data_IF_278267263380
#
_entry.id   IF_278267263380
#
_cell.length_a   1.000
_cell.length_b   1.000
_cell.length_c   1.000
_cell.angle_alpha   90.00
_cell.angle_beta   90.00
_cell.angle_gamma   90.00
#
_symmetry.space_group_name_H-M   'P 1'
#
loop_
_entity.id
_entity.type
_entity.pdbx_description
1 polymer ?
#
# COMPACT_ATOMS: atom_id res chain seq x y z
N UNK A 1 11.01 10.26 55.08
CA UNK A 1 9.82 11.24 54.59
C UNK A 1 10.40 12.23 52.99
N UNK A 2 11.70 12.61 53.13
CA UNK A 2 12.38 13.21 52.48
C UNK A 2 12.37 12.06 50.92
N UNK A 3 12.66 11.43 51.09
CA UNK A 3 13.04 10.27 49.73
C UNK A 3 12.02 9.54 48.74
N UNK A 4 10.87 9.13 49.94
CA UNK A 4 9.08 8.89 49.24
C UNK A 4 8.64 10.46 48.29
N UNK A 5 8.84 11.47 48.98
CA UNK A 5 8.19 12.35 48.32
C UNK A 5 9.07 12.47 46.82
N UNK A 6 10.35 12.80 46.46
CA UNK A 6 11.44 12.91 45.36
C UNK A 6 10.78 11.85 44.27
N UNK A 7 11.07 10.27 45.19
CA UNK A 7 10.53 9.00 44.20
C UNK A 7 9.01 9.47 43.25
N UNK A 8 7.62 9.91 44.36
CA UNK A 8 7.05 9.93 43.62
C UNK A 8 6.96 11.28 42.20
N UNK A 9 7.22 12.45 42.61
CA UNK A 9 7.32 13.20 41.69
C UNK A 9 8.56 12.56 40.31
N UNK A 10 9.27 11.98 40.30
CA UNK A 10 10.06 11.72 39.05
C UNK A 10 8.82 10.85 38.52
N UNK A 11 8.17 10.04 39.17
CA UNK A 11 7.05 8.86 38.40
C UNK A 11 6.19 9.74 37.58
N UNK A 12 5.65 10.57 38.63
CA UNK A 12 4.28 11.28 37.91
C UNK A 12 5.03 12.56 36.43
N UNK A 13 6.23 12.83 36.75
CA UNK A 13 6.35 13.62 35.80
C UNK A 13 7.24 12.57 34.06
N UNK A 14 7.22 10.86 34.49
CA UNK A 14 7.16 9.99 33.87
C UNK A 14 5.80 9.76 32.76
N UNK A 15 5.12 9.80 33.69
CA UNK A 15 3.57 9.63 33.82
C UNK A 15 3.10 10.68 32.77
N UNK A 16 3.28 11.84 33.38
CA UNK A 16 2.65 12.79 32.49
C UNK A 16 3.03 12.80 30.66
N UNK A 17 4.47 12.76 30.28
CA UNK A 17 5.03 12.54 29.44
C UNK A 17 4.79 11.22 28.41
N UNK A 18 4.43 10.32 29.32
CA UNK A 18 3.99 9.50 28.61
C UNK A 18 2.81 9.53 27.70
N UNK A 19 1.40 10.07 29.18
CA UNK A 19 0.03 10.68 28.54
C UNK A 19 0.07 11.65 27.28
N UNK A 20 0.95 12.56 27.23
CA UNK A 20 1.48 13.77 26.17
C UNK A 20 1.61 13.33 25.40
N UNK A 21 2.48 12.11 25.38
CA UNK A 21 3.20 11.61 24.00
C UNK A 21 1.55 10.59 23.14
N UNK A 22 1.07 9.68 24.26
CA UNK A 22 0.27 8.78 23.47
C UNK A 22 -1.11 9.48 23.06
N UNK A 23 -1.29 11.32 23.38
CA UNK A 23 -2.01 12.04 22.93
C UNK A 23 -1.88 12.57 21.37
N UNK A 24 -0.44 12.70 21.50
CA UNK A 24 0.17 13.15 20.28
C UNK A 24 -0.01 12.35 19.28
N UNK A 25 0.59 11.24 19.23
CA UNK A 25 0.69 9.76 18.62
C UNK A 25 -1.04 9.35 17.67
N UNK A 26 -1.83 9.58 18.76
CA UNK A 26 -3.48 9.81 18.31
C UNK A 26 -4.06 10.82 17.61
N UNK A 27 -3.51 12.25 17.61
CA UNK A 27 -3.47 12.90 16.59
C UNK A 27 -3.04 12.82 15.04
N UNK A 28 -1.95 11.80 14.67
CA UNK A 28 -1.09 11.74 13.28
C UNK A 28 -1.99 11.05 12.80
N UNK A 29 -2.33 10.53 11.54
CA UNK A 29 -3.55 10.51 11.13
C UNK A 29 -2.99 9.12 10.02
N UNK A 30 -1.74 9.23 9.54
CA UNK A 30 -0.77 7.83 8.99
C UNK A 30 -0.05 7.25 9.30
N UNK A 31 0.54 5.66 9.33
CA UNK A 31 1.39 5.62 10.11
C UNK A 31 3.01 5.60 9.42
N UNK A 32 3.31 6.39 8.57
CA UNK A 32 4.68 7.20 8.77
C UNK A 32 4.66 8.28 9.35
N UNK A 33 3.72 9.41 9.60
CA UNK A 33 3.67 10.46 10.17
C UNK A 33 3.60 9.93 12.05
N UNK A 34 2.86 8.85 12.43
CA UNK A 34 2.61 8.14 13.63
C UNK A 34 4.79 7.82 13.54
N UNK A 35 5.29 7.48 13.20
CA UNK A 35 6.03 6.36 13.24
C UNK A 35 7.35 7.77 13.43
N UNK A 36 7.16 8.95 12.38
CA UNK A 36 8.13 10.27 12.37
C UNK A 36 7.94 10.89 14.19
N UNK A 37 6.58 11.36 13.97
CA UNK A 37 6.42 11.32 15.81
C UNK A 37 6.80 10.32 16.59
N UNK A 38 6.77 9.74 16.94
CA UNK A 38 6.92 8.35 17.84
C UNK A 38 8.61 8.84 17.83
N UNK A 39 9.29 8.93 16.99
CA UNK A 39 10.78 8.90 16.84
C UNK A 39 11.38 10.20 17.46
N UNK A 40 10.76 11.40 17.24
CA UNK A 40 10.71 12.46 18.53
C UNK A 40 10.64 12.59 20.01
N UNK A 41 9.21 11.84 19.74
CA UNK A 41 8.52 11.74 21.46
C UNK A 41 9.57 11.09 22.03
N UNK A 42 9.84 9.50 21.51
CA UNK A 42 11.05 8.81 22.13
C UNK A 42 12.57 9.33 22.45
N UNK A 43 12.71 10.21 22.04
CA UNK A 43 14.01 11.00 22.03
C UNK A 43 13.55 11.86 23.65
N UNK A 44 12.49 12.60 23.22
CA UNK A 44 12.33 13.19 24.41
C UNK A 44 11.68 12.06 25.66
N UNK A 45 10.83 11.43 25.92
CA UNK A 45 10.74 10.29 27.00
C UNK A 45 11.96 9.92 27.82
N UNK A 46 12.83 9.22 26.62
CA UNK A 46 14.33 8.62 26.57
C UNK A 46 15.56 9.53 27.34
N UNK A 47 15.22 11.07 27.05
CA UNK A 47 16.28 11.77 26.77
C UNK A 47 17.46 11.11 26.41
N UNK A 48 17.32 10.67 24.86
CA UNK A 48 18.47 10.38 24.32
C UNK A 48 18.72 10.97 22.97
N UNK A 49 20.11 10.99 22.63
CA UNK A 49 20.79 11.80 21.62
C UNK A 49 20.00 11.28 20.54
N UNK A 50 19.90 9.60 19.98
CA UNK A 50 19.28 9.45 18.68
C UNK A 50 18.26 8.41 18.80
N UNK A 51 17.21 8.35 18.20
CA UNK A 51 16.18 7.56 17.95
C UNK A 51 15.95 7.09 16.79
N UNK A 52 15.37 5.34 16.43
CA UNK A 52 15.26 4.73 15.28
C UNK A 52 13.63 3.55 15.22
N UNK A 53 13.01 3.84 14.59
CA UNK A 53 11.84 3.18 14.74
C UNK A 53 12.06 2.60 13.13
N UNK A 54 11.87 1.19 13.31
CA UNK A 54 12.32 0.28 11.74
C UNK A 54 10.52 -0.32 11.77
N UNK A 55 10.29 -0.58 10.82
CA UNK A 55 8.76 -0.99 10.10
C UNK A 55 9.19 -1.78 8.58
N UNK A 56 8.91 -2.74 8.82
CA UNK A 56 9.30 -3.63 7.73
C UNK A 56 10.57 -3.47 7.15
N UNK A 57 10.78 -2.80 6.11
CA UNK A 57 12.10 -2.50 5.30
C UNK A 57 12.23 -0.85 5.58
N UNK A 58 10.98 -0.39 6.23
CA UNK A 58 11.68 1.37 6.29
C UNK A 58 11.85 1.15 7.63
N UNK A 59 12.89 2.89 7.59
CA UNK A 59 13.23 3.32 9.03
C UNK A 59 12.99 4.36 8.73
N UNK A 60 12.99 5.23 10.44
CA UNK A 60 12.50 6.25 10.36
C UNK A 60 13.43 7.05 11.71
N UNK A 61 14.15 8.11 11.56
CA UNK A 61 15.19 8.54 12.70
C UNK A 61 15.07 9.61 13.01
N UNK A 62 15.37 10.18 14.18
CA UNK A 62 15.58 11.48 14.37
C UNK A 62 17.34 11.73 15.60
N UNK A 63 17.76 12.70 15.57
CA UNK A 63 18.90 13.23 16.21
C UNK A 63 18.13 14.49 16.65
N UNK A 64 18.56 14.38 18.30
CA UNK A 64 17.69 15.62 19.36
C UNK A 64 18.96 16.54 19.10
N UNK A 65 20.11 16.69 18.44
CA UNK A 65 21.11 17.90 18.57
C UNK A 65 20.74 18.50 17.11
N UNK A 66 20.17 17.83 16.35
CA UNK A 66 19.75 19.28 14.41
C UNK A 66 18.70 18.47 14.59
N UNK A 67 17.80 18.13 14.90
CA UNK A 67 16.08 17.43 15.19
C UNK A 67 16.20 17.22 13.07
N UNK A 68 17.67 16.44 12.25
CA UNK A 68 17.33 16.33 11.58
C UNK A 68 17.24 14.53 11.49
N UNK A 69 16.70 14.01 10.30
CA UNK A 69 16.80 12.13 10.22
C UNK A 69 18.63 11.79 10.19
N UNK A 70 18.79 10.84 10.51
CA UNK A 70 19.74 9.87 10.85
C UNK A 70 20.62 9.09 9.51
N UNK A 71 21.73 9.28 9.11
CA UNK A 71 21.76 8.59 7.69
C UNK A 71 21.83 7.09 7.97
N UNK A 72 22.34 6.30 6.89
CA UNK A 72 22.26 4.87 7.12
C UNK A 72 23.47 4.11 8.03
N UNK A 73 24.37 5.07 8.05
CA UNK A 73 25.48 4.49 8.63
C UNK A 73 25.21 4.71 10.22
N UNK A 74 24.63 6.29 10.81
CA UNK A 74 24.42 6.32 12.60
C UNK A 74 23.36 5.32 12.15
N UNK A 75 22.28 4.93 11.87
CA UNK A 75 20.75 4.22 12.18
C UNK A 75 21.85 2.79 11.98
N UNK A 76 22.34 2.07 11.49
CA UNK A 76 23.03 0.81 11.36
C UNK A 76 24.17 0.67 13.11
N UNK A 77 24.41 2.14 13.42
CA UNK A 77 25.78 2.08 14.16
C UNK A 77 24.39 1.95 15.98
N UNK A 78 23.40 2.70 15.58
CA UNK A 78 22.46 2.44 16.72
C UNK A 78 21.86 1.32 17.10
N UNK A 79 21.48 0.79 15.90
CA UNK A 79 20.86 -0.89 15.84
C UNK A 79 21.89 -1.83 16.25
N UNK A 80 23.03 -1.77 16.00
CA UNK A 80 24.12 -2.55 16.18
C UNK A 80 24.47 -2.70 18.11
N UNK A 81 24.67 -1.25 18.33
CA UNK A 81 24.83 -1.09 19.51
C UNK A 81 23.54 -1.75 20.87
N UNK A 82 22.71 -1.30 20.67
CA UNK A 82 21.30 -1.48 20.64
C UNK A 82 20.88 -3.08 21.13
N UNK A 83 21.91 -3.89 20.00
CA UNK A 83 21.97 -5.36 20.53
C UNK A 83 23.10 -5.34 21.64
N UNK A 84 24.34 -4.72 21.55
CA UNK A 84 25.72 -4.98 22.41
C UNK A 84 24.97 -5.21 23.82
N UNK A 85 26.19 -5.22 24.15
CA UNK A 85 26.25 -4.87 25.78
C UNK A 85 26.83 -3.38 26.78
N UNK A 86 26.48 -2.61 25.74
CA UNK A 86 27.27 -1.36 26.85
C UNK A 86 26.35 -0.72 27.41
N UNK A 87 25.07 -1.13 27.46
CA UNK A 87 24.24 -0.46 28.09
C UNK A 87 23.35 1.10 28.02
N UNK A 88 24.47 1.99 26.67
CA UNK A 88 24.15 2.79 26.19
C UNK A 88 23.18 3.08 24.92
N UNK A 89 22.77 2.22 24.54
CA UNK A 89 21.26 1.76 23.66
C UNK A 89 20.89 0.43 24.19
N UNK A 90 19.28 0.85 23.97
CA UNK A 90 18.30 -0.40 23.90
C UNK A 90 17.32 -0.05 23.16
N UNK A 91 16.75 -1.47 22.54
CA UNK A 91 15.71 -1.41 22.17
C UNK A 91 14.61 -2.20 22.31
N UNK A 92 13.27 -1.65 21.80
CA UNK A 92 11.92 -2.74 22.05
C UNK A 92 11.13 -3.23 20.76
N UNK A 93 11.01 -4.06 20.81
CA UNK A 93 9.78 -4.60 19.76
C UNK A 93 8.46 -3.80 19.79
N UNK A 94 7.83 -4.18 18.94
CA UNK A 94 6.73 -3.10 18.71
C UNK A 94 5.55 -4.36 18.37
N UNK A 95 4.74 -4.35 19.25
CA UNK A 95 3.98 -5.74 18.86
C UNK A 95 2.38 -5.46 19.11
N UNK A 96 1.62 -5.79 17.54
CA UNK A 96 0.51 -5.60 17.45
C UNK A 96 -0.66 -6.87 17.34
N UNK A 97 -1.44 -7.16 18.11
CA UNK A 97 -1.82 -8.28 17.96
C UNK A 97 -1.55 -9.46 18.42
N UNK A 98 -0.51 -9.67 18.73
CA UNK A 98 0.77 -10.73 19.19
C UNK A 98 1.88 -10.84 17.76
N UNK A 99 1.87 -10.32 17.15
CA UNK A 99 2.74 -9.71 16.11
C UNK A 99 3.60 -8.77 16.45
N UNK A 100 5.25 -9.03 15.97
CA UNK A 100 5.98 -8.14 15.95
C UNK A 100 6.11 -7.73 14.59
N UNK A 101 5.84 -6.26 14.74
CA UNK A 101 5.29 -5.54 13.37
C UNK A 101 6.72 -4.23 13.36
N UNK A 102 7.50 -4.06 13.92
CA UNK A 102 8.81 -3.46 14.43
C UNK A 102 9.76 -3.54 15.46
N UNK A 103 10.65 -2.20 15.58
CA UNK A 103 11.24 -2.28 16.87
C UNK A 103 11.77 -0.63 16.86
N UNK A 104 11.70 -0.54 17.80
CA UNK A 104 12.19 1.36 18.53
C UNK A 104 13.81 0.62 19.09
N UNK A 105 14.53 1.14 18.84
CA UNK A 105 15.45 1.79 19.51
C UNK A 105 16.42 3.08 19.67
N UNK A 106 16.80 3.52 20.94
CA UNK A 106 17.47 4.90 21.02
C UNK A 106 18.78 4.09 21.67
N UNK A 107 19.52 5.84 21.76
CA UNK A 107 21.34 5.96 22.00
C UNK A 107 21.52 7.20 22.81
N UNK A 108 22.26 7.14 24.00
CA UNK A 108 23.02 8.03 24.68
C UNK A 108 24.26 7.85 25.25
N UNK A 109 24.55 8.95 25.83
CA UNK A 109 26.31 8.62 26.29
C UNK A 109 26.08 7.67 27.69
N UNK A 110 25.06 7.95 28.21
CA UNK A 110 24.91 7.27 29.79
C UNK A 110 23.92 6.31 29.19
N UNK A 111 24.04 5.04 30.99
CA UNK A 111 23.23 3.95 30.22
C UNK A 111 22.12 4.05 31.08
N UNK A 112 21.01 3.14 30.38
CA UNK A 112 20.16 2.70 30.53
C UNK A 112 19.41 2.46 31.60
N UNK A 113 18.51 2.84 32.99
CA UNK A 113 17.71 2.30 33.92
C UNK A 113 16.83 1.08 33.81
N UNK A 114 16.28 0.50 34.61
CA UNK A 114 14.92 -0.41 34.57
C UNK A 114 13.86 0.70 34.28
N UNK A 115 14.12 1.50 34.90
CA UNK A 115 12.58 2.57 34.62
C UNK A 115 12.95 2.95 32.83
N UNK A 116 14.19 3.19 32.49
CA UNK A 116 13.78 4.38 31.48
C UNK A 116 13.09 3.17 29.99
N UNK A 117 13.99 1.60 30.40
CA UNK A 117 13.51 0.48 29.80
C UNK A 117 12.04 0.22 29.94
N UNK A 118 11.18 0.46 30.92
CA UNK A 118 9.72 0.06 31.11
C UNK A 118 9.23 1.29 30.85
N UNK A 119 9.89 2.50 30.88
CA UNK A 119 8.99 3.50 30.00
C UNK A 119 9.06 3.80 28.72
N UNK A 120 10.17 3.25 28.10
CA UNK A 120 10.16 2.40 26.42
C UNK A 120 9.25 1.50 26.04
N UNK A 121 9.25 0.25 26.73
CA UNK A 121 7.93 -0.54 26.68
C UNK A 121 6.66 -0.70 26.85
N UNK A 122 6.08 0.50 27.49
CA UNK A 122 4.65 1.14 27.62
C UNK A 122 4.66 1.97 26.64
N UNK A 123 5.36 3.14 26.09
CA UNK A 123 5.35 3.88 25.00
C UNK A 123 5.63 3.74 23.78
N UNK A 124 6.46 2.15 23.72
CA UNK A 124 6.32 1.03 22.22
C UNK A 124 4.88 0.48 22.05
N UNK A 125 4.43 0.04 23.40
CA UNK A 125 3.11 -0.16 23.37
C UNK A 125 2.03 0.64 22.94
N UNK A 126 1.97 1.85 23.21
CA UNK A 126 1.36 2.76 22.71
C UNK A 126 0.97 3.30 21.24
N UNK A 127 2.61 3.21 20.74
CA UNK A 127 3.15 3.37 19.01
C UNK A 127 2.61 2.16 18.58
N UNK A 128 2.74 1.05 19.26
CA UNK A 128 2.45 0.02 17.92
C UNK A 128 0.68 -0.40 18.07
N UNK A 129 0.01 -0.09 19.22
CA UNK A 129 -1.12 0.03 19.36
C UNK A 129 -2.04 1.01 18.25
N UNK A 130 -1.64 2.36 18.19
CA UNK A 130 -1.71 3.53 16.71
C UNK A 130 -1.21 3.45 15.80
N UNK A 131 -0.34 2.28 15.48
CA UNK A 131 -0.05 1.87 14.01
C UNK A 131 -0.82 1.50 13.97
N UNK A 132 -1.53 0.16 14.78
CA UNK A 132 -2.42 -1.21 14.33
C UNK A 132 -3.41 -0.06 13.81
N UNK A 133 -4.29 1.03 14.89
CA UNK A 133 -5.31 1.39 14.64
C UNK A 133 -5.51 2.19 13.25
N UNK A 134 -4.27 2.69 13.30
CA UNK A 134 -3.86 3.42 11.65
C UNK A 134 -4.15 2.27 10.60
N UNK A 135 -3.70 1.32 10.40
CA UNK A 135 -3.54 0.10 9.41
C UNK A 135 -4.77 -0.12 9.20
N UNK A 136 -5.85 -0.45 10.25
CA UNK A 136 -6.98 -1.02 10.51
C UNK A 136 -8.03 0.31 10.00
N UNK A 137 -8.47 1.43 10.16
CA UNK A 137 -8.63 2.46 9.59
C UNK A 137 -8.60 2.69 8.56
N UNK A 138 -7.78 2.63 7.80
CA UNK A 138 -6.44 2.41 6.08
C UNK A 138 -7.80 1.16 5.26
N UNK A 139 -7.62 -0.17 6.12
CA UNK A 139 -7.94 -1.24 5.48
C UNK A 139 -9.54 -0.91 5.75
N UNK A 140 -10.49 -0.40 6.46
CA UNK A 140 -11.70 -0.66 6.28
C UNK A 140 -11.97 0.59 5.27
N UNK A 141 -11.43 1.58 5.43
CA UNK A 141 -11.84 2.67 4.13
C UNK A 141 -11.29 2.34 3.12
N UNK A 142 -10.47 1.22 2.47
CA UNK A 142 -10.54 0.73 1.59
C UNK A 142 -11.26 -0.56 1.05
N UNK A 143 -11.84 -1.03 1.78
CA UNK A 143 -12.86 -1.98 1.93
C UNK A 143 -14.44 -1.07 1.23
N UNK A 144 -14.69 -0.28 2.68
CA UNK A 144 -15.27 0.80 1.97
C UNK A 144 -15.65 1.52 0.51
N UNK A 145 -14.38 1.74 0.24
CA UNK A 145 -14.50 2.28 -1.25
C UNK A 145 -14.72 1.79 -2.38
N UNK A 146 -14.21 -0.09 -2.08
CA UNK A 146 -14.17 -1.12 -3.19
C UNK A 146 -16.00 -1.15 -3.01
N UNK A 147 -16.34 -1.29 -2.10
CA UNK A 147 -17.79 -1.53 -2.03
C UNK A 147 -18.76 -0.34 -2.87
N UNK A 148 -18.56 0.74 -1.87
CA UNK A 148 -19.16 1.97 -3.37
C UNK A 148 -18.92 1.86 -4.64
N UNK A 149 -17.61 1.52 -5.03
CA UNK A 149 -17.07 1.56 -6.38
C UNK A 149 -18.00 -0.06 -6.99
N UNK A 150 -17.96 -0.63 -6.32
CA UNK A 150 -18.75 -2.28 -6.49
C UNK A 150 -20.52 -1.88 -7.12
N UNK A 151 -20.92 -1.14 -5.99
CA UNK A 151 -22.57 -0.74 -5.78
C UNK A 151 -22.55 0.18 -7.34
N UNK A 152 -21.49 1.08 -7.38
CA UNK A 152 -21.27 1.97 -8.71
C UNK A 152 -21.81 1.66 -9.97
N UNK A 153 -20.56 0.63 -10.09
CA UNK A 153 -21.14 -0.30 -11.18
C UNK A 153 -21.97 -1.01 -11.67
N UNK A 154 -22.59 -1.73 -10.59
CA UNK A 154 -23.84 -2.42 -10.38
C UNK A 154 -25.39 -1.45 -10.84
N UNK A 155 -25.01 0.02 -9.88
CA UNK A 155 -26.28 0.93 -10.58
C UNK A 155 -25.94 1.44 -11.83
N UNK A 156 -24.55 1.76 -12.64
CA UNK A 156 -24.29 1.83 -13.44
C UNK A 156 -25.20 1.37 -14.94
N UNK A 157 -24.93 0.34 -14.72
CA UNK A 157 -25.04 -1.32 -15.08
C UNK A 157 -26.53 -1.20 -15.09
N UNK A 158 -27.23 -1.26 -14.39
CA UNK A 158 -28.49 -1.72 -13.85
C UNK A 158 -29.67 -0.47 -14.34
N UNK A 159 -29.03 0.70 -14.65
CA UNK A 159 -30.12 1.85 -15.53
C UNK A 159 -30.48 2.25 -16.51
N UNK A 160 -29.59 0.86 -17.58
CA UNK A 160 -30.01 0.92 -19.43
C UNK A 160 -31.10 0.40 -20.05
N UNK A 161 -31.57 0.67 -20.63
CA UNK A 161 -32.13 -0.48 -21.40
C UNK A 161 -31.26 -1.18 -22.70
N UNK A 162 -31.41 -2.24 -22.61
CA UNK A 162 -30.89 -3.36 -23.79
C UNK A 162 -31.26 -3.12 -24.59
N UNK A 163 -30.65 -2.29 -25.96
CA UNK A 163 -31.26 -2.79 -27.14
C UNK A 163 -29.67 -2.19 -28.13
N UNK A 164 -29.49 -3.28 -29.04
CA UNK A 164 -28.24 -3.28 -29.98
C UNK A 164 -27.32 -2.75 -30.37
N UNK A 165 -27.85 -0.85 -30.12
CA UNK A 165 -26.64 0.10 -30.71
C UNK A 165 -25.72 0.56 -29.46
N UNK A 166 -26.23 -0.11 -27.94
CA UNK A 166 -25.80 0.39 -26.76
C UNK A 166 -24.45 -0.20 -26.07
N UNK A 167 -23.68 -0.81 -27.01
CA UNK A 167 -22.92 -1.95 -26.18
C UNK A 167 -21.37 -1.41 -26.15
N UNK A 168 -20.79 -0.83 -27.31
CA UNK A 168 -19.86 -0.21 -27.34
C UNK A 168 -19.58 1.46 -26.43
N UNK A 169 -20.68 1.92 -26.34
CA UNK A 169 -20.96 2.93 -25.33
C UNK A 169 -20.85 2.10 -23.47
N UNK A 170 -21.78 1.24 -23.35
CA UNK A 170 -21.78 0.66 -22.06
C UNK A 170 -20.19 0.28 -22.13
N UNK A 171 -19.30 -0.66 -22.56
CA UNK A 171 -17.81 -0.58 -22.28
C UNK A 171 -17.01 0.36 -21.86
N UNK A 172 -17.43 2.27 -22.85
CA UNK A 172 -17.00 3.29 -22.76
C UNK A 172 -16.97 4.04 -21.32
N UNK A 173 -18.21 3.48 -20.79
CA UNK A 173 -18.47 3.89 -19.23
C UNK A 173 -18.29 2.99 -18.27
N UNK A 174 -17.92 2.16 -18.74
CA UNK A 174 -17.34 1.04 -18.14
C UNK A 174 -15.45 1.19 -17.30
N UNK A 175 -15.19 1.23 -18.57
CA UNK A 175 -14.12 1.80 -19.02
C UNK A 175 -13.35 3.13 -18.23
N UNK A 176 -14.32 3.92 -18.15
CA UNK A 176 -14.04 5.40 -17.46
C UNK A 176 -14.40 5.00 -16.31
N UNK A 177 -15.12 4.27 -15.28
CA UNK A 177 -15.30 4.28 -14.42
C UNK A 177 -13.75 3.62 -13.50
N UNK A 178 -13.30 2.18 -14.01
CA UNK A 178 -12.58 1.64 -13.93
C UNK A 178 -11.09 2.53 -13.75
N UNK A 179 -11.08 3.20 -15.17
CA UNK A 179 -9.87 4.47 -14.94
C UNK A 179 -10.00 5.63 -14.23
N UNK A 180 -11.30 5.62 -13.75
CA UNK A 180 -10.85 6.61 -12.13
C UNK A 180 -10.70 5.43 -10.61
N UNK A 181 -11.35 4.56 -11.12
CA UNK A 181 -11.24 4.06 -9.41
C UNK A 181 -9.24 3.26 -9.42
N UNK A 182 -8.64 3.17 -10.45
CA UNK A 182 -7.26 3.21 -10.45
C UNK A 182 -6.55 4.14 -11.00
N UNK A 183 -7.02 4.93 -11.12
CA UNK A 183 -6.30 6.03 -11.73
C UNK A 183 -5.26 6.06 -12.70
N UNK A 184 -6.10 5.40 -13.72
CA UNK A 184 -5.28 5.18 -14.58
C UNK A 184 -5.78 6.42 -15.86
N UNK A 185 -5.10 6.60 -17.13
CA UNK A 185 -5.65 7.78 -18.21
C UNK A 185 -6.11 7.08 -19.39
N UNK A 186 -5.44 5.33 -19.05
CA UNK A 186 -5.92 4.61 -20.31
C UNK A 186 -7.03 3.45 -19.75
N UNK A 187 -8.14 2.56 -20.17
CA UNK A 187 -8.67 1.15 -19.71
C UNK A 187 -9.30 0.66 -21.39
N UNK A 188 -8.53 -0.90 -21.03
CA UNK A 188 -9.01 -1.31 -22.30
C UNK A 188 -9.37 -2.79 -22.06
N UNK A 189 -10.33 -3.17 -22.45
CA UNK A 189 -11.30 -4.89 -22.25
C UNK A 189 -10.60 -5.38 -23.89
N UNK A 190 -10.00 -6.39 -23.28
CA UNK A 190 -9.81 -7.54 -24.02
C UNK A 190 -11.16 -8.66 -24.06
N UNK A 191 -11.90 -8.98 -25.23
CA UNK A 191 -12.16 -10.02 -25.40
C UNK A 191 -11.85 -11.70 -25.58
N UNK A 192 -11.96 -12.31 -25.30
CA UNK A 192 -11.48 -13.89 -25.97
C UNK A 192 -12.31 -13.99 -27.17
N UNK A 193 -11.75 -14.95 -28.13
CA UNK A 193 -13.05 -14.72 -29.21
C UNK A 193 -12.94 -16.78 -29.00
N UNK A 194 -14.02 -16.61 -29.54
CA UNK A 194 -14.00 -18.69 -30.66
C UNK A 194 -12.67 -19.12 -30.81
N UNK A 195 -11.88 -18.51 -31.69
CA UNK A 195 -10.70 -18.34 -32.56
C UNK A 195 -9.51 -18.57 -31.93
N UNK A 196 -9.26 -18.84 -30.08
CA UNK A 196 -8.75 -18.62 -29.46
C UNK A 196 -8.12 -17.36 -29.21
N UNK A 197 -8.57 -16.04 -29.52
CA UNK A 197 -7.36 -14.91 -29.49
C UNK A 197 -8.05 -13.72 -28.69
N UNK A 198 -7.71 -13.25 -28.21
CA UNK A 198 -7.58 -12.17 -27.15
C UNK A 198 -7.39 -10.66 -28.31
N UNK A 199 -8.80 -9.99 -28.36
CA UNK A 199 -8.47 -8.97 -29.35
C UNK A 199 -9.10 -7.53 -28.09
N UNK A 200 -9.10 -6.26 -28.38
CA UNK A 200 -9.29 -4.81 -28.10
C UNK A 200 -11.03 -4.97 -28.20
N UNK A 201 -11.87 -4.79 -27.35
CA UNK A 201 -13.04 -4.12 -27.69
C UNK A 201 -12.84 -2.64 -27.85
N UNK A 202 -13.79 -2.00 -28.96
CA UNK A 202 -13.87 -0.94 -29.46
C UNK A 202 -14.49 -0.04 -28.06
N UNK A 203 -14.28 1.16 -28.14
CA UNK A 203 -14.28 2.06 -26.87
C UNK A 203 -13.87 1.80 -25.05
N UNK A 204 -12.46 1.66 -25.65
CA UNK A 204 -11.32 1.85 -23.88
C UNK A 204 -11.67 3.60 -23.95
N UNK A 205 -11.86 3.91 -22.35
CA UNK A 205 -11.67 4.69 -22.03
C UNK A 205 -9.79 5.33 -21.88
N UNK A 206 -9.66 6.96 -22.30
CA UNK A 206 -8.31 7.49 -22.81
C UNK A 206 -7.54 7.08 -23.73
N UNK A 207 -8.05 6.15 -24.75
CA UNK A 207 -7.88 5.39 -25.94
C UNK A 207 -8.11 6.21 -26.82
N UNK A 208 -7.35 6.28 -28.07
CA UNK A 208 -7.08 7.04 -29.29
C UNK A 208 -6.83 5.97 -30.06
N UNK A 209 -6.94 6.62 -31.31
CA UNK A 209 -6.90 5.37 -32.68
C UNK A 209 -5.59 4.93 -33.08
N UNK A 210 -4.67 5.85 -32.40
CA UNK A 210 -3.04 5.65 -32.69
C UNK A 210 -2.45 4.52 -31.73
N UNK A 211 -2.81 4.31 -30.39
CA UNK A 211 -2.70 3.79 -29.35
C UNK A 211 -4.08 2.66 -29.56
N UNK A 212 -4.92 2.33 -29.82
CA UNK A 212 -5.21 0.92 -30.46
C UNK A 212 -5.16 0.64 -31.92
N UNK A 213 -4.45 1.17 -32.46
CA UNK A 213 -3.78 0.42 -33.54
C UNK A 213 -2.50 -0.15 -33.00
N UNK A 214 -2.02 -0.18 -32.18
CA UNK A 214 -1.13 -0.91 -31.13
C UNK A 214 -1.41 -1.99 -30.53
N UNK A 215 -2.59 -2.27 -30.54
CA UNK A 215 -3.24 -3.49 -29.88
C UNK A 215 -3.99 -4.53 -30.80
N UNK A 216 -2.49 -5.28 -30.88
CA UNK A 216 -2.85 -6.30 -31.78
C UNK A 216 -3.80 -7.38 -31.45
N UNK A 217 -4.38 -8.41 -32.11
CA UNK A 217 -4.97 -9.75 -31.37
C UNK A 217 -3.88 -10.78 -31.16
N UNK A 218 -3.92 -11.11 -29.79
CA UNK A 218 -3.15 -12.17 -29.38
C UNK A 218 -3.61 -12.88 -29.13
N UNK A 219 -2.47 -14.46 -29.37
CA UNK A 219 -2.56 -16.12 -28.68
C UNK A 219 -3.37 -15.91 -27.39
N UNK A 220 -3.99 -16.98 -27.12
CA UNK A 220 -4.90 -17.25 -25.82
C UNK A 220 -5.47 -18.53 -25.65
N UNK A 221 -4.43 -19.27 -25.09
CA UNK A 221 -4.93 -20.55 -24.77
C UNK A 221 -4.70 -20.94 -23.35
N UNK A 222 -5.49 -21.99 -22.97
CA UNK A 222 -5.32 -22.67 -21.53
C UNK A 222 -4.14 -22.73 -21.15
N UNK A 223 -4.00 -23.61 -21.83
CA UNK A 223 -2.23 -24.36 -21.36
C UNK A 223 -1.24 -23.25 -21.98
N UNK A 224 -1.27 -22.03 -22.64
CA UNK A 224 -0.58 -21.04 -23.00
C UNK A 224 0.75 -20.60 -21.58
N UNK A 225 1.86 -20.43 -21.69
CA UNK A 225 2.77 -19.81 -21.09
C UNK A 225 3.18 -18.27 -21.31
N UNK A 226 2.28 -17.52 -22.82
CA UNK A 226 2.07 -16.24 -22.67
C UNK A 226 1.64 -15.16 -21.61
N UNK A 227 1.65 -14.12 -21.67
CA UNK A 227 1.52 -13.21 -20.63
C UNK A 227 -0.08 -13.32 -20.63
N UNK A 228 -0.64 -13.08 -21.81
CA UNK A 228 -2.24 -13.17 -22.61
C UNK A 228 -2.74 -14.42 -21.72
N UNK A 229 -2.48 -15.67 -21.98
CA UNK A 229 -2.89 -17.02 -21.63
C UNK A 229 -2.61 -16.98 -20.07
N UNK A 230 -2.04 -16.59 -19.45
CA UNK A 230 -1.11 -16.44 -17.81
C UNK A 230 -2.42 -15.63 -17.17
N UNK A 231 -2.59 -14.38 -17.68
CA UNK A 231 -3.41 -13.73 -16.90
C UNK A 231 -5.39 -14.09 -17.30
N UNK A 232 -5.39 -14.67 -18.52
CA UNK A 232 -6.80 -14.89 -18.68
C UNK A 232 -6.82 -16.73 -17.85
N UNK A 233 -6.34 -17.60 -17.90
CA UNK A 233 -6.76 -18.46 -17.53
C UNK A 233 -5.79 -19.02 -16.05
N UNK A 234 -4.78 -18.53 -16.02
CA UNK A 234 -4.25 -18.84 -14.95
C UNK A 234 -4.52 -17.92 -13.96
N UNK A 235 -5.35 -16.65 -14.02
CA UNK A 235 -5.61 -15.70 -13.07
C UNK A 235 -4.26 -14.63 -12.58
N UNK A 236 -3.21 -14.83 -13.59
CA UNK A 236 -1.82 -13.98 -13.32
C UNK A 236 -2.27 -12.32 -13.36
N UNK A 237 -2.54 -11.91 -11.88
CA UNK A 237 -2.41 -10.38 -11.74
C UNK A 237 -0.97 -9.76 -12.43
N UNK A 238 -1.34 -8.94 -13.46
CA UNK A 238 -0.08 -8.48 -14.09
C UNK A 238 -0.13 -7.16 -13.21
N UNK A 239 1.37 -6.72 -13.44
CA UNK A 239 0.92 -5.04 -13.32
C UNK A 239 2.96 -4.93 -13.01
N UNK A 240 3.31 -3.85 -13.82
CA UNK A 240 4.49 -3.20 -14.55
C UNK A 240 5.16 -1.86 -14.31
N UNK A 241 5.52 -1.42 -13.86
CA UNK A 241 6.21 -0.15 -13.71
C UNK A 241 7.72 -0.01 -14.55
N UNK A 242 7.38 1.31 -14.85
CA UNK A 242 9.21 1.75 -15.46
C UNK A 242 9.74 1.54 -14.44
N UNK A 243 10.93 1.36 -14.21
CA UNK A 243 12.32 1.07 -13.90
C UNK A 243 12.01 -0.03 -12.68
N UNK A 244 11.26 -1.01 -12.72
CA UNK A 244 11.14 -2.16 -12.03
C UNK A 244 11.84 -3.06 -13.14
N UNK A 245 12.67 -4.48 -12.15
CA UNK A 245 13.05 -5.42 -13.22
C UNK A 245 12.42 -5.91 -14.24
N UNK A 246 12.90 -6.06 -15.32
CA UNK A 246 12.39 -6.41 -16.65
C UNK A 246 11.63 -7.40 -16.75
N UNK A 247 10.95 -8.33 -16.55
CA UNK A 247 10.50 -9.19 -16.81
C UNK A 247 9.70 -9.34 -17.82
N UNK A 248 9.08 -7.94 -17.78
CA UNK A 248 7.94 -8.00 -18.70
C UNK A 248 7.80 -6.26 -19.49
N UNK A 249 9.30 -5.72 -19.34
CA UNK A 249 9.63 -4.59 -19.91
C UNK A 249 9.56 -4.20 -21.45
N UNK A 250 9.72 -5.33 -21.94
CA UNK A 250 9.11 -5.46 -23.66
C UNK A 250 7.91 -4.89 -23.77
N UNK A 251 6.62 -5.24 -22.49
CA UNK A 251 4.91 -5.13 -23.08
C UNK A 251 5.30 -4.09 -22.94
N UNK A 252 5.51 -2.79 -21.96
CA UNK A 252 5.67 -1.27 -21.67
C UNK A 252 6.31 -0.56 -23.02
N UNK A 253 7.41 -1.44 -23.34
CA UNK A 253 8.15 -0.63 -23.96
C UNK A 253 7.51 -0.82 -26.00
N UNK A 254 6.64 -2.35 -26.17
CA UNK A 254 5.93 -2.17 -27.17
C UNK A 254 4.75 -1.64 -27.13
N UNK A 255 3.97 -0.93 -26.39
CA UNK A 255 2.68 -0.09 -26.32
C UNK A 255 2.82 1.54 -25.94
N UNK A 256 3.98 1.57 -25.80
CA UNK A 256 4.27 2.70 -25.18
C UNK A 256 3.94 3.27 -24.15
N UNK A 257 3.98 2.43 -23.03
CA UNK A 257 3.12 2.88 -21.62
C UNK A 257 4.12 2.65 -20.68
N UNK A 258 4.33 4.33 -19.77
CA UNK A 258 4.79 4.29 -18.34
C UNK A 258 4.99 3.03 -17.20
N UNK A 259 3.47 2.60 -17.49
CA UNK A 259 2.86 1.32 -16.46
C UNK A 259 1.86 0.58 -16.98
N UNK A 260 1.50 -0.52 -16.52
CA UNK A 260 0.34 -1.15 -17.06
C UNK A 260 0.07 -1.85 -15.32
N UNK A 261 -1.37 -2.34 -15.63
CA UNK A 261 -2.00 -3.47 -15.21
C UNK A 261 -2.84 -4.48 -16.03
N UNK A 262 -2.47 -5.75 -15.67
CA UNK A 262 -3.75 -6.34 -16.15
C UNK A 262 -4.11 -7.44 -15.41
N UNK A 263 -5.61 -7.99 -15.07
CA UNK A 263 -6.37 -8.89 -14.56
C UNK A 263 -7.71 -9.58 -15.59
N UNK A 264 -7.69 -10.42 -15.30
CA UNK A 264 -8.66 -11.79 -16.21
C UNK A 264 -10.33 -10.93 -15.91
N UNK A 265 -10.69 -11.15 -17.03
CA UNK A 265 -12.22 -11.11 -16.55
C UNK A 265 -13.28 -12.32 -17.36
N UNK A 266 -14.14 -12.26 -16.37
CA UNK A 266 -14.84 -13.68 -16.21
C UNK A 266 -16.38 -13.92 -15.19
N UNK A 267 -17.17 -14.02 -15.45
CA UNK A 267 -18.34 -14.30 -15.07
C UNK A 267 -18.26 -16.37 -14.58
N UNK A 268 -18.14 -16.48 -13.52
CA UNK A 268 -18.35 -17.48 -12.72
C UNK A 268 -16.53 -18.12 -13.04
N UNK A 269 -16.93 -19.34 -14.01
CA UNK A 269 -15.61 -19.85 -14.40
C UNK A 269 -15.32 -19.78 -15.68
N UNK A 270 -16.45 -19.48 -16.63
CA UNK A 270 -16.29 -18.31 -17.98
C UNK A 270 -15.50 -17.35 -18.07
N UNK A 271 -14.27 -17.65 -18.93
CA UNK A 271 -13.43 -16.90 -19.29
C UNK A 271 -13.69 -15.62 -20.44
N UNK A 272 -14.14 -14.82 -20.00
CA UNK A 272 -14.56 -13.85 -21.12
C UNK A 272 -13.14 -13.07 -21.87
N UNK A 273 -12.39 -13.10 -21.13
CA UNK A 273 -11.07 -12.28 -21.30
C UNK A 273 -9.86 -11.64 -20.24
N UNK A 274 -9.51 -10.17 -20.75
CA UNK A 274 -8.88 -9.66 -19.74
C UNK A 274 -9.65 -7.69 -19.60
N UNK A 275 -8.73 -7.37 -18.78
CA UNK A 275 -8.94 -5.94 -18.43
C UNK A 275 -7.81 -4.91 -18.01
N UNK A 276 -6.91 -4.39 -18.69
CA UNK A 276 -5.43 -4.01 -18.72
C UNK A 276 -6.11 -2.22 -18.61
N UNK A 277 -5.41 -1.55 -17.88
CA UNK A 277 -5.28 -0.42 -17.54
C UNK A 277 -3.29 0.01 -17.63
N UNK A 278 -3.65 1.06 -18.49
CA UNK A 278 -1.95 2.17 -18.50
C UNK A 278 -2.31 3.67 -18.29
N UNK A 279 -0.84 4.35 -17.91
CA UNK A 279 -0.32 5.27 -17.57
C UNK A 279 -0.62 6.04 -16.44
N UNK A 280 -0.96 5.41 -14.88
CA UNK A 280 -1.14 5.99 -13.92
C UNK A 280 -0.65 7.33 -13.99
N UNK A 281 -1.78 7.86 -13.27
CA UNK A 281 -1.64 9.19 -13.11
C UNK A 281 -1.21 9.57 -11.70
N UNK A 282 -0.38 9.15 -10.95
CA UNK A 282 0.28 8.83 -9.64
C UNK A 282 1.94 8.25 -10.11
N UNK A 283 2.71 9.53 -9.73
CA UNK A 283 4.61 9.82 -10.25
C UNK A 283 4.67 8.27 -9.54
N UNK A 284 4.41 7.43 -8.68
CA UNK A 284 4.98 6.29 -8.33
C UNK A 284 4.49 5.23 -9.17
N UNK A 285 3.51 5.23 -10.07
CA UNK A 285 3.06 4.02 -11.01
C UNK A 285 1.24 3.35 -10.06
N UNK A 286 0.97 2.14 -10.92
CA UNK A 286 0.48 1.38 -10.19
C UNK A 286 0.76 0.79 -8.96
N UNK A 287 -0.24 0.63 -7.51
CA UNK A 287 0.14 -0.31 -6.75
C UNK A 287 -0.34 -1.53 -6.58
N UNK A 288 -0.11 -2.27 -5.54
CA UNK A 288 -1.14 -3.50 -5.39
C UNK A 288 -2.23 -3.23 -5.05
N UNK A 289 -2.63 -1.95 -4.34
CA UNK A 289 -4.35 -1.70 -4.58
C UNK A 289 -5.22 -2.05 -5.72
N UNK A 290 -4.42 -0.43 -6.60
CA UNK A 290 -4.76 -0.78 -7.97
C UNK A 290 -5.41 -2.55 -8.66
N UNK A 291 -4.12 -2.92 -9.05
CA UNK A 291 -4.19 -4.15 -9.12
C UNK A 291 -5.87 -4.98 -8.61
N UNK A 292 -6.28 -4.94 -6.84
CA UNK A 292 -6.62 -5.86 -6.44
C UNK A 292 -7.74 -4.81 -6.77
N UNK A 293 -7.96 -3.54 -6.57
CA UNK A 293 -9.51 -3.16 -6.84
C UNK A 293 -9.69 -3.14 -8.67
N UNK A 294 -8.92 -3.23 -9.99
CA UNK A 294 -9.56 -3.82 -11.21
C UNK A 294 -9.77 -4.93 -10.99
N UNK A 295 -9.02 -5.78 -10.42
CA UNK A 295 -9.86 -7.22 -10.41
C UNK A 295 -11.16 -7.40 -9.48
N UNK A 296 -11.47 -6.79 -8.59
CA UNK A 296 -12.39 -6.77 -8.21
C UNK A 296 -13.92 -6.27 -8.94
N UNK A 297 -13.32 -5.16 -9.68
CA UNK A 297 -14.04 -4.47 -10.52
C UNK A 297 -14.36 -5.09 -12.12
N UNK A 298 -13.15 -5.97 -12.07
CA UNK A 298 -13.27 -7.29 -13.53
C UNK A 298 -14.34 -8.37 -13.52
N UNK A 299 -14.42 -9.04 -11.87
CA UNK A 299 -15.59 -10.21 -11.85
C UNK A 299 -17.07 -9.50 -11.02
N UNK A 300 -16.74 -8.15 -10.83
CA UNK A 300 -18.43 -7.84 -11.09
C UNK A 300 -18.49 -7.27 -12.25
N UNK A 301 -18.21 -6.73 -13.16
CA UNK A 301 -18.61 -6.70 -14.60
C UNK A 301 -18.97 -7.61 -15.56
N UNK A 302 -17.38 -8.84 -15.14
CA UNK A 302 -18.35 -10.32 -15.92
C UNK A 302 -19.59 -10.89 -15.38
N UNK A 303 -19.88 -10.89 -14.70
CA UNK A 303 -21.51 -11.14 -14.01
C UNK A 303 -22.84 -10.25 -15.16
N UNK A 304 -22.47 -9.47 -15.95
CA UNK A 304 -23.43 -8.13 -16.45
C UNK A 304 -23.16 -8.30 -17.52
N UNK A 305 -21.95 -9.17 -18.03
CA UNK A 305 -21.79 -8.64 -19.49
C UNK A 305 -21.80 -10.03 -20.14
N UNK A 306 -22.34 -11.40 -19.50
CA UNK A 306 -23.08 -12.25 -19.97
C UNK A 306 -24.60 -12.23 -20.53
#
# INVERSE_FOLDING_TARGET
MATARTFNLELDDVLDRLRSAAAELERAGDPEEIAETAAELLLALTRSSEAVIVLGTRFFSRAAATSLQLDDDAVAEVLAAARGRTGRATQVELHAGGEVIGTMAVARATEYTGSDRQAMAIFASNVAAALDSAEKLRSAERVERAHELAVQVLLAVSSQPVSGQNLSDFYRQLAETFGEFVGADKVVFWRLRDDGKLAPIQGGFGVDRAFLSKLKPTRCEPDGDDLASRVVYQDLIFRANAGEPPEFGYVLETLGVSNAISVAWRAGDERLGLIAAYDSRRPTGFSREDTWVLQKAALAAGLVTE
#
